data_IF_814684808969
#
_entry.id   IF_814684808969
#
_cell.length_a   1.000
_cell.length_b   1.000
_cell.length_c   1.000
_cell.angle_alpha   90.00
_cell.angle_beta   90.00
_cell.angle_gamma   90.00
#
_symmetry.space_group_name_H-M   'P 1'
#
loop_
_entity.id
_entity.type
_entity.pdbx_description
1 polymer ?
#
# COMPACT_ATOMS: atom_id res chain seq x y z
N UNK A 1 12.81 -29.02 20.19
CA UNK A 1 12.28 -30.29 21.73
C UNK A 1 12.94 -31.27 21.59
N UNK A 2 14.29 -31.26 21.13
CA UNK A 2 15.16 -32.43 20.92
C UNK A 2 16.68 -32.55 21.38
N UNK A 3 16.71 -31.54 21.75
CA UNK A 3 18.24 -31.21 22.83
C UNK A 3 18.54 -31.36 24.03
N UNK A 4 17.23 -31.07 24.87
CA UNK A 4 17.95 -31.26 26.41
C UNK A 4 17.38 -32.77 26.89
N UNK A 5 17.06 -33.80 26.10
CA UNK A 5 17.43 -35.02 26.66
C UNK A 5 18.31 -35.85 27.05
N UNK A 6 19.46 -35.56 26.40
CA UNK A 6 20.39 -36.56 26.40
C UNK A 6 21.43 -35.90 27.06
N UNK A 7 21.50 -34.99 28.09
CA UNK A 7 22.66 -34.49 28.72
C UNK A 7 22.24 -35.41 30.32
N UNK A 8 20.97 -35.72 30.68
CA UNK A 8 20.84 -36.09 31.66
C UNK A 8 21.18 -38.04 31.69
N UNK A 9 21.04 -38.44 31.14
CA UNK A 9 21.33 -40.21 30.82
C UNK A 9 22.66 -40.48 31.28
N UNK A 10 23.94 -39.69 31.73
CA UNK A 10 24.91 -40.06 31.59
C UNK A 10 25.85 -40.37 33.14
N UNK A 11 24.97 -39.89 34.25
CA UNK A 11 25.26 -39.63 35.64
C UNK A 11 24.63 -40.91 36.32
N UNK A 12 23.87 -41.84 35.97
CA UNK A 12 23.23 -42.43 36.48
C UNK A 12 24.17 -44.30 37.12
N UNK A 13 25.36 -44.36 36.52
CA UNK A 13 25.63 -45.55 36.57
C UNK A 13 27.22 -45.30 37.35
N UNK A 14 27.34 -44.99 38.79
CA UNK A 14 27.69 -45.49 39.83
C UNK A 14 27.95 -47.21 40.35
N UNK A 15 29.36 -47.47 40.13
CA UNK A 15 29.61 -49.33 40.06
C UNK A 15 29.78 -48.96 41.78
N UNK A 16 28.90 -50.40 41.86
CA UNK A 16 28.70 -50.69 43.19
C UNK A 16 30.17 -50.94 44.22
N UNK A 17 30.71 -50.48 45.53
CA UNK A 17 31.36 -50.73 45.72
C UNK A 17 31.50 -51.52 47.03
N UNK A 18 31.96 -52.63 46.20
CA UNK A 18 31.97 -53.66 47.54
C UNK A 18 32.99 -53.38 48.68
N UNK A 19 32.73 -52.86 49.70
CA UNK A 19 33.93 -52.68 51.17
C UNK A 19 34.44 -53.98 51.52
N UNK A 20 35.61 -54.32 51.13
CA UNK A 20 36.99 -54.90 51.85
C UNK A 20 37.08 -54.51 53.31
N UNK A 21 37.32 -54.67 54.00
CA UNK A 21 37.86 -55.00 55.57
C UNK A 21 39.41 -55.01 54.88
N UNK A 22 40.21 -53.91 55.36
CA UNK A 22 41.50 -53.71 55.58
C UNK A 22 41.63 -51.89 55.54
N UNK A 23 41.96 -51.73 56.96
CA UNK A 23 41.95 -50.20 57.59
C UNK A 23 42.90 -50.52 58.64
N UNK A 24 44.05 -49.63 58.44
CA UNK A 24 44.36 -48.61 59.51
C UNK A 24 45.57 -48.11 58.78
N UNK A 25 45.17 -46.87 58.30
CA UNK A 25 46.59 -46.29 58.27
C UNK A 25 46.31 -44.58 57.32
N UNK A 26 45.02 -44.33 56.68
CA UNK A 26 44.66 -43.19 55.51
C UNK A 26 43.67 -42.40 56.01
N UNK A 27 43.16 -41.62 57.37
CA UNK A 27 41.94 -41.34 57.35
C UNK A 27 42.06 -39.59 57.13
N UNK A 28 43.67 -39.22 56.84
CA UNK A 28 44.10 -37.66 56.38
C UNK A 28 44.32 -37.67 55.05
N UNK A 29 44.50 -38.42 54.29
CA UNK A 29 44.25 -38.41 52.89
C UNK A 29 43.04 -38.43 52.25
N UNK A 30 42.19 -39.23 52.92
CA UNK A 30 40.54 -39.19 52.48
C UNK A 30 39.89 -37.75 52.76
N UNK A 31 40.11 -37.31 53.45
CA UNK A 31 39.34 -35.77 53.96
C UNK A 31 39.95 -34.78 52.77
N UNK A 32 40.79 -34.69 52.51
CA UNK A 32 41.18 -33.71 51.93
C UNK A 32 40.88 -33.85 50.22
N UNK A 33 40.43 -35.42 49.88
CA UNK A 33 40.13 -35.67 48.41
C UNK A 33 38.30 -35.38 48.27
N UNK A 34 37.77 -35.18 49.64
CA UNK A 34 36.34 -35.27 49.35
C UNK A 34 35.73 -33.82 49.89
N UNK A 35 36.82 -32.86 50.31
CA UNK A 35 36.44 -31.31 50.25
C UNK A 35 36.92 -30.43 48.78
N UNK A 36 37.95 -31.38 47.96
CA UNK A 36 38.04 -30.53 46.70
C UNK A 36 37.35 -30.92 46.05
N UNK A 37 36.27 -32.10 46.23
CA UNK A 37 35.30 -32.41 45.03
C UNK A 37 34.27 -31.70 45.64
N UNK A 38 33.79 -31.35 46.61
CA UNK A 38 32.83 -30.62 47.87
C UNK A 38 32.84 -28.89 46.99
N UNK A 39 34.18 -28.87 46.81
CA UNK A 39 34.65 -27.15 46.19
C UNK A 39 34.14 -26.96 45.25
N UNK A 40 34.87 -28.05 43.87
CA UNK A 40 34.55 -28.02 42.77
C UNK A 40 33.00 -28.45 42.36
N UNK A 41 32.19 -28.77 43.56
CA UNK A 41 31.11 -29.12 42.91
C UNK A 41 30.23 -27.82 43.39
N UNK A 42 30.74 -27.05 44.52
CA UNK A 42 29.89 -25.83 44.75
C UNK A 42 30.28 -24.65 43.90
N UNK A 43 31.41 -24.54 43.16
CA UNK A 43 31.94 -23.70 42.29
C UNK A 43 31.21 -23.71 41.11
N UNK A 44 30.91 -24.99 40.64
CA UNK A 44 30.04 -25.28 38.94
C UNK A 44 28.75 -25.34 39.58
N UNK A 45 28.32 -25.00 41.02
CA UNK A 45 26.55 -24.44 41.01
C UNK A 45 26.70 -22.91 41.25
N UNK A 46 27.79 -22.17 41.41
CA UNK A 46 27.75 -20.87 41.60
C UNK A 46 28.05 -20.85 40.05
N UNK A 47 28.85 -21.02 39.20
CA UNK A 47 28.80 -20.82 37.50
C UNK A 47 27.26 -21.37 37.27
N UNK A 48 26.51 -22.54 37.13
CA UNK A 48 25.30 -22.49 36.67
C UNK A 48 24.22 -21.55 37.10
N UNK A 49 24.34 -21.01 38.44
CA UNK A 49 23.63 -19.87 38.78
C UNK A 49 23.98 -18.45 38.04
N UNK A 50 25.34 -18.20 37.92
CA UNK A 50 25.41 -16.93 36.78
C UNK A 50 25.14 -17.23 35.46
N UNK A 51 25.17 -18.84 34.90
CA UNK A 51 24.71 -18.56 33.62
C UNK A 51 23.06 -18.14 33.69
N UNK A 52 22.64 -19.18 34.79
CA UNK A 52 20.48 -19.03 34.63
C UNK A 52 20.63 -17.39 34.64
N UNK A 53 21.10 -16.92 35.73
CA UNK A 53 20.59 -15.57 35.64
C UNK A 53 21.00 -14.64 34.44
N UNK A 54 22.11 -14.73 33.71
CA UNK A 54 22.10 -14.21 32.09
C UNK A 54 21.38 -13.99 31.79
N UNK A 55 21.38 -15.72 31.42
CA UNK A 55 20.17 -16.59 30.20
C UNK A 55 18.73 -15.88 30.57
N UNK A 56 17.99 -15.49 31.88
CA UNK A 56 16.84 -15.00 31.99
C UNK A 56 17.17 -13.23 31.85
N UNK A 57 18.19 -12.79 31.86
CA UNK A 57 18.41 -11.38 31.40
C UNK A 57 18.30 -10.84 29.95
N UNK A 58 18.45 -12.09 29.49
CA UNK A 58 18.51 -12.14 27.85
C UNK A 58 17.13 -12.59 27.18
N UNK A 59 16.42 -12.85 27.77
CA UNK A 59 15.10 -13.36 27.59
C UNK A 59 13.99 -11.76 28.24
N UNK A 60 14.02 -10.71 28.11
CA UNK A 60 13.46 -9.63 28.92
C UNK A 60 12.12 -10.03 27.65
N UNK A 61 11.09 -10.92 28.09
CA UNK A 61 9.84 -11.04 27.27
C UNK A 61 9.26 -9.99 27.00
N UNK A 62 9.19 -8.96 28.08
CA UNK A 62 8.19 -7.81 27.64
C UNK A 62 9.56 -6.74 26.72
N UNK A 63 10.95 -6.62 26.69
CA UNK A 63 11.23 -6.22 25.48
C UNK A 63 11.28 -6.41 24.70
N UNK A 64 10.79 -7.78 24.05
CA UNK A 64 10.36 -8.73 23.47
C UNK A 64 9.38 -8.48 22.68
N UNK A 65 8.53 -8.33 23.39
CA UNK A 65 6.58 -8.06 23.00
C UNK A 65 6.88 -6.89 22.87
N UNK A 66 7.41 -5.74 22.99
CA UNK A 66 7.23 -4.18 22.78
C UNK A 66 7.73 -3.94 21.26
N UNK A 67 9.30 -4.75 21.21
CA UNK A 67 9.77 -4.34 19.90
C UNK A 67 8.75 -5.53 18.88
N UNK A 68 8.31 -6.39 18.69
CA UNK A 68 7.16 -7.02 17.89
C UNK A 68 6.21 -6.03 17.50
N UNK A 69 5.59 -5.85 18.92
CA UNK A 69 4.89 -4.54 18.33
C UNK A 69 4.74 -3.60 17.70
N UNK A 70 6.05 -2.82 17.92
CA UNK A 70 6.36 -1.30 16.79
C UNK A 70 6.44 -2.00 16.22
N UNK A 71 7.56 -3.16 15.73
CA UNK A 71 7.29 -3.66 13.92
C UNK A 71 6.27 -4.03 13.54
N UNK A 72 5.19 -4.58 13.88
CA UNK A 72 3.89 -4.71 13.56
C UNK A 72 3.42 -3.48 13.16
N UNK A 73 3.27 -2.70 14.09
CA UNK A 73 2.41 -1.09 13.49
C UNK A 73 3.71 -0.68 12.45
N UNK A 74 4.68 -0.61 12.83
CA UNK A 74 5.42 0.02 11.86
C UNK A 74 4.81 -0.92 10.06
N UNK A 75 4.58 -2.08 10.47
CA UNK A 75 4.48 -2.69 9.01
C UNK A 75 3.48 -2.24 8.99
N UNK A 76 2.24 -2.24 9.77
CA UNK A 76 0.90 -2.10 9.17
C UNK A 76 0.88 -0.27 8.60
N UNK A 77 1.44 0.57 9.18
CA UNK A 77 1.93 1.71 8.38
C UNK A 77 2.50 1.99 7.11
N UNK A 78 3.04 1.19 7.20
CA UNK A 78 4.33 0.87 5.25
C UNK A 78 3.19 0.29 4.41
N UNK A 79 2.15 -0.69 5.00
CA UNK A 79 1.15 -1.07 4.22
C UNK A 79 0.06 -0.30 4.07
N UNK A 80 -0.38 0.61 5.25
CA UNK A 80 -1.40 1.28 4.72
C UNK A 80 -0.57 2.68 3.50
N UNK A 81 0.67 2.74 3.32
CA UNK A 81 1.18 3.91 3.10
C UNK A 81 1.59 3.44 1.41
N UNK A 82 2.11 1.92 1.55
CA UNK A 82 1.76 1.43 0.26
C UNK A 82 0.37 1.22 -0.56
N UNK A 83 -0.40 1.04 0.07
CA UNK A 83 -1.80 1.23 -0.38
C UNK A 83 -2.18 2.42 -0.76
N UNK A 84 -1.89 3.91 0.12
CA UNK A 84 -1.70 4.94 -0.38
C UNK A 84 -1.36 5.01 -2.19
N UNK A 85 -0.01 4.44 -1.92
CA UNK A 85 0.51 4.47 -3.68
C UNK A 85 -0.16 3.86 -4.49
N UNK A 86 -0.88 3.04 -4.19
CA UNK A 86 -1.29 1.91 -5.06
C UNK A 86 -2.50 2.57 -5.60
N UNK A 87 -2.62 4.06 -5.53
CA UNK A 87 -4.18 4.70 -5.23
C UNK A 87 -3.69 5.94 -6.43
N UNK A 88 -2.59 6.14 -6.77
CA UNK A 88 -2.01 7.13 -7.74
C UNK A 88 -1.31 6.52 -8.99
N UNK A 89 -1.67 6.80 -10.47
CA UNK A 89 -1.30 6.29 -11.37
C UNK A 89 -0.22 7.31 -12.11
N UNK A 90 1.12 7.31 -12.39
CA UNK A 90 1.39 8.13 -13.33
C UNK A 90 1.55 7.55 -15.03
N UNK A 91 1.78 8.29 -15.62
CA UNK A 91 1.66 8.45 -17.11
C UNK A 91 1.53 9.33 -18.01
N UNK A 92 0.94 8.87 -19.39
CA UNK A 92 1.14 10.57 -20.46
C UNK A 92 0.11 10.22 -20.72
N UNK A 93 -0.57 11.43 -20.95
CA UNK A 93 -2.03 11.73 -21.58
C UNK A 93 -1.84 11.05 -22.84
N UNK A 94 -2.27 9.87 -23.52
CA UNK A 94 -2.58 9.29 -24.92
C UNK A 94 -3.04 9.90 -25.63
N UNK A 95 -4.26 9.79 -25.31
CA UNK A 95 -5.68 10.09 -26.56
C UNK A 95 -6.77 10.11 -25.37
N UNK A 96 -8.08 10.96 -25.97
CA UNK A 96 -9.16 10.82 -25.87
C UNK A 96 -10.10 10.67 -27.30
N UNK A 97 -11.16 9.27 -26.75
CA UNK A 97 -11.97 9.15 -27.91
C UNK A 97 -13.37 8.92 -27.50
N UNK A 98 -13.76 9.79 -26.37
CA UNK A 98 -14.90 9.89 -25.42
C UNK A 98 -14.64 11.27 -24.32
N UNK A 99 -15.41 12.10 -24.24
CA UNK A 99 -15.66 12.94 -23.40
C UNK A 99 -15.52 12.77 -21.71
N UNK A 100 -15.62 11.36 -21.72
CA UNK A 100 -15.95 10.88 -20.40
C UNK A 100 -14.49 10.37 -19.85
N UNK A 101 -13.80 9.90 -20.53
CA UNK A 101 -12.53 9.13 -20.54
C UNK A 101 -11.61 9.20 -21.10
N UNK A 102 -10.35 9.16 -20.72
CA UNK A 102 -9.00 9.19 -21.42
C UNK A 102 -7.79 7.89 -21.64
N UNK A 103 -7.11 7.62 -21.86
CA UNK A 103 -6.03 6.77 -22.54
C UNK A 103 -4.96 7.34 -22.26
N UNK A 104 -4.49 6.54 -20.70
CA UNK A 104 -2.93 7.15 -20.13
C UNK A 104 -1.98 6.32 -20.52
N UNK A 105 -1.15 6.63 -21.21
CA UNK A 105 -0.02 5.50 -21.70
C UNK A 105 0.72 5.29 -20.21
N UNK A 106 1.30 4.06 -20.07
CA UNK A 106 2.27 3.36 -19.29
C UNK A 106 3.22 3.35 -19.86
N UNK A 107 4.35 4.11 -19.49
CA UNK A 107 5.97 3.72 -19.78
C UNK A 107 6.25 2.18 -18.93
N UNK A 108 6.09 2.12 -18.05
CA UNK A 108 6.60 1.03 -17.65
C UNK A 108 5.72 -0.19 -17.37
N UNK A 109 6.63 -0.79 -18.92
CA UNK A 109 5.87 -2.48 -19.02
C UNK A 109 5.40 -3.40 -17.67
N UNK A 110 6.69 -3.59 -16.90
CA UNK A 110 5.70 -4.39 -15.61
C UNK A 110 4.70 -3.66 -14.83
N UNK A 111 4.29 -2.15 -14.96
CA UNK A 111 3.52 -2.07 -14.19
C UNK A 111 1.95 -1.63 -14.66
N UNK A 112 2.15 -1.57 -16.39
CA UNK A 112 1.14 -1.67 -17.13
C UNK A 112 0.54 -3.38 -17.21
N UNK A 113 1.72 -4.31 -16.93
CA UNK A 113 1.52 -5.70 -16.75
C UNK A 113 0.34 -6.05 -15.47
N UNK A 114 0.23 -5.10 -14.45
CA UNK A 114 -0.67 -5.53 -13.43
C UNK A 114 -1.68 -4.75 -13.22
N UNK A 115 -2.30 -4.36 -14.73
CA UNK A 115 -3.46 -3.61 -14.99
C UNK A 115 -4.27 -4.75 -15.89
N UNK A 116 -3.34 -5.74 -17.00
CA UNK A 116 -4.07 -6.60 -17.46
C UNK A 116 -4.90 -8.02 -17.35
N UNK A 117 -4.98 -7.69 -15.12
CA UNK A 117 -5.17 -8.89 -15.06
C UNK A 117 -6.66 -8.41 -14.22
N UNK A 118 -6.38 -7.07 -14.00
CA UNK A 118 -7.52 -6.27 -13.04
C UNK A 118 -8.64 -5.51 -14.13
N UNK A 119 -8.43 -5.02 -15.44
CA UNK A 119 -9.12 -4.42 -16.42
C UNK A 119 -9.97 -4.53 -17.26
N UNK A 120 -11.05 -4.42 -17.63
CA UNK A 120 -11.56 -5.19 -18.78
C UNK A 120 -11.19 -4.70 -19.97
N UNK A 121 -10.95 -5.81 -21.01
CA UNK A 121 -10.29 -5.72 -22.60
C UNK A 121 -10.79 -4.33 -22.95
N UNK A 122 -11.80 -3.62 -22.48
CA UNK A 122 -12.52 -2.18 -23.07
C UNK A 122 -11.68 -1.09 -22.58
N UNK A 123 -11.00 -1.57 -21.55
CA UNK A 123 -10.52 -0.36 -20.68
C UNK A 123 -8.91 -0.41 -20.97
N UNK A 124 -8.20 -1.43 -21.32
CA UNK A 124 -7.01 -2.29 -22.08
C UNK A 124 -7.01 -1.51 -24.01
N UNK A 125 -5.66 -1.31 -23.72
CA UNK A 125 -4.97 -0.69 -24.94
C UNK A 125 -3.11 -1.60 -25.22
N UNK A 126 -3.20 -2.97 -25.36
CA UNK A 126 -2.05 -3.26 -25.06
C UNK A 126 -1.19 -3.04 -26.06
N UNK A 127 -1.32 -3.12 -27.13
CA UNK A 127 -0.10 -2.68 -28.49
C UNK A 127 0.16 -1.26 -27.92
N UNK A 128 -0.19 -0.08 -27.11
CA UNK A 128 -0.09 0.97 -27.03
C UNK A 128 0.52 1.35 -25.58
N UNK A 129 0.29 0.58 -24.71
CA UNK A 129 0.53 0.02 -23.15
C UNK A 129 -0.15 1.46 -23.17
N UNK A 130 -1.60 1.29 -22.84
CA UNK A 130 -2.68 2.76 -22.77
C UNK A 130 -3.25 1.82 -21.19
N UNK A 131 -3.88 2.38 -20.52
CA UNK A 131 -5.38 2.04 -19.87
C UNK A 131 -6.10 3.22 -19.47
N UNK A 132 -7.79 2.39 -19.67
CA UNK A 132 -8.55 3.73 -20.10
C UNK A 132 -9.23 3.74 -18.53
N UNK A 133 -9.09 5.69 -18.43
CA UNK A 133 -9.24 6.16 -17.30
C UNK A 133 -10.43 6.81 -17.20
N UNK A 134 -11.57 6.72 -16.75
CA UNK A 134 -12.97 7.13 -16.37
C UNK A 134 -12.82 8.20 -15.62
N UNK A 135 -13.58 10.27 -16.09
CA UNK A 135 -13.02 11.22 -15.39
C UNK A 135 -14.56 11.33 -14.08
N UNK A 136 -13.57 11.28 -12.70
CA UNK A 136 -14.81 11.88 -11.81
C UNK A 136 -15.53 13.17 -11.85
N UNK A 137 -16.65 13.38 -11.33
CA UNK A 137 -17.20 14.77 -10.91
C UNK A 137 -17.58 15.01 -12.28
N UNK A 138 -17.59 14.78 -13.28
CA UNK A 138 -17.98 14.96 -14.93
C UNK A 138 -18.23 14.16 -15.62
N UNK A 139 -19.45 14.24 -16.39
CA UNK A 139 -20.24 13.91 -17.67
C UNK A 139 -20.19 14.93 -18.70
N UNK A 140 -19.59 15.17 -19.56
CA UNK A 140 -20.10 15.79 -20.49
C UNK A 140 -21.24 15.45 -21.40
N UNK A 141 -21.24 13.90 -21.34
CA UNK A 141 -22.27 13.21 -22.04
C UNK A 141 -23.28 13.40 -21.82
N UNK A 142 -23.80 13.69 -20.71
CA UNK A 142 -24.72 13.55 -19.46
C UNK A 142 -25.43 15.14 -19.58
N UNK A 143 -24.41 16.48 -19.72
CA UNK A 143 -24.90 17.61 -19.49
C UNK A 143 -25.32 18.42 -20.81
N UNK A 144 -25.74 17.40 -21.70
CA UNK A 144 -26.01 18.03 -23.45
C UNK A 144 -27.31 17.10 -23.71
N UNK A 145 -28.49 18.09 -23.82
CA UNK A 145 -29.89 17.80 -24.07
C UNK A 145 -30.13 18.59 -25.66
N UNK A 146 -29.43 18.71 -26.12
CA UNK A 146 -29.77 19.96 -27.16
C UNK A 146 -30.35 19.02 -28.85
N UNK A 147 -30.21 17.92 -28.74
CA UNK A 147 -30.88 17.23 -30.15
C UNK A 147 -29.50 16.45 -30.13
N UNK A 148 -29.49 15.50 -31.20
CA UNK A 148 -28.58 14.58 -31.58
C UNK A 148 -27.27 15.09 -32.25
N UNK A 149 -27.21 16.00 -33.10
CA UNK A 149 -26.20 16.38 -33.67
C UNK A 149 -25.10 17.13 -32.87
N UNK A 150 -25.90 18.20 -32.31
CA UNK A 150 -25.55 19.58 -31.46
C UNK A 150 -24.59 18.17 -30.44
N UNK A 151 -25.18 17.14 -29.92
CA UNK A 151 -25.02 16.20 -28.99
C UNK A 151 -23.07 15.84 -29.48
N UNK A 152 -23.83 15.19 -30.47
CA UNK A 152 -22.25 14.96 -31.21
C UNK A 152 -21.36 15.64 -31.33
N UNK A 153 -21.36 16.71 -32.09
CA UNK A 153 -20.82 18.09 -32.53
C UNK A 153 -19.60 18.16 -30.93
N UNK A 154 -20.74 18.45 -30.19
CA UNK A 154 -20.22 19.01 -28.49
C UNK A 154 -19.15 17.80 -28.21
N UNK A 155 -19.40 16.80 -28.11
CA UNK A 155 -18.52 16.07 -27.74
C UNK A 155 -17.14 15.51 -28.79
N UNK A 156 -17.10 15.81 -30.17
CA UNK A 156 -16.31 16.01 -30.84
C UNK A 156 -15.36 17.25 -30.34
N UNK A 157 -15.99 18.39 -30.09
CA UNK A 157 -14.90 19.69 -29.22
C UNK A 157 -14.56 19.84 -27.90
N UNK A 158 -15.35 18.95 -27.18
CA UNK A 158 -14.92 18.48 -25.82
C UNK A 158 -13.72 17.66 -26.20
N UNK A 159 -13.46 16.68 -26.60
CA UNK A 159 -12.16 15.88 -27.12
C UNK A 159 -11.22 16.26 -28.14
N UNK A 160 -11.20 17.38 -29.19
CA UNK A 160 -10.44 18.25 -29.91
C UNK A 160 -10.12 19.32 -28.71
N UNK A 161 -10.66 20.20 -27.67
CA UNK A 161 -10.26 20.85 -27.24
C UNK A 161 -8.83 20.41 -25.43
N UNK A 162 -9.81 19.41 -24.94
CA UNK A 162 -8.87 18.57 -24.30
C UNK A 162 -7.78 17.73 -24.92
N UNK A 163 -7.68 17.32 -26.02
CA UNK A 163 -6.66 17.09 -26.46
C UNK A 163 -5.59 17.68 -26.97
N UNK A 164 -6.25 19.11 -27.33
CA UNK A 164 -5.31 20.18 -27.49
C UNK A 164 -4.19 20.26 -26.65
N UNK A 165 -4.75 20.59 -25.54
CA UNK A 165 -4.08 21.15 -24.60
C UNK A 165 -2.99 19.77 -23.49
N UNK A 166 -4.00 19.09 -23.95
CA UNK A 166 -3.24 17.97 -22.46
C UNK A 166 -2.33 16.40 -23.46
N UNK A 167 -2.88 16.37 -24.33
CA UNK A 167 -2.04 15.36 -25.91
C UNK A 167 -0.50 15.38 -25.13
N UNK A 168 0.11 14.02 -25.05
CA UNK A 168 1.52 13.85 -24.52
C UNK A 168 1.97 14.70 -23.65
N UNK A 169 1.06 14.98 -22.54
CA UNK A 169 1.34 15.30 -21.53
C UNK A 169 1.60 14.69 -20.34
N UNK A 170 2.58 14.71 -19.41
CA UNK A 170 2.82 13.71 -18.03
C UNK A 170 1.53 13.65 -17.24
N UNK A 171 0.77 13.05 -17.03
CA UNK A 171 -0.20 13.14 -15.93
C UNK A 171 -0.29 12.24 -14.83
N UNK A 172 -0.60 13.00 -13.45
CA UNK A 172 -0.68 11.76 -12.59
C UNK A 172 -2.45 11.72 -12.22
N UNK A 173 -2.84 10.89 -11.89
CA UNK A 173 -4.09 9.73 -11.91
C UNK A 173 -4.38 9.80 -10.37
N UNK A 174 -5.08 10.37 -9.19
CA UNK A 174 -5.20 9.47 -8.30
C UNK A 174 -7.00 8.89 -8.32
N UNK A 175 -7.15 8.10 -8.51
CA UNK A 175 -7.79 6.82 -9.14
C UNK A 175 -8.34 5.71 -8.15
N UNK A 176 -9.73 5.52 -8.26
CA UNK A 176 -10.35 4.60 -7.44
C UNK A 176 -10.72 3.33 -8.43
N UNK A 177 -10.18 2.02 -7.74
CA UNK A 177 -10.57 0.99 -8.83
C UNK A 177 -12.49 0.73 -8.50
N UNK A 178 -13.17 0.63 -9.83
CA UNK A 178 -14.51 -0.30 -9.66
C UNK A 178 -13.96 -1.98 -9.79
N UNK A 179 -14.27 -2.83 -8.38
CA UNK A 179 -14.26 -3.84 -8.68
C UNK A 179 -15.41 -4.75 -9.62
N UNK A 180 -16.82 -3.73 -9.62
CA UNK A 180 -18.11 -3.93 -10.22
C UNK A 180 -17.97 -3.69 -11.77
N UNK A 181 -17.18 -2.91 -12.58
CA UNK A 181 -17.29 -2.21 -13.77
C UNK A 181 -15.56 -2.91 -14.35
N UNK A 182 -14.74 -3.11 -13.35
CA UNK A 182 -13.49 -3.55 -13.55
C UNK A 182 -12.82 -2.48 -14.37
N UNK A 183 -12.86 -1.08 -14.08
CA UNK A 183 -12.49 -0.02 -14.63
C UNK A 183 -11.80 1.19 -13.44
N UNK A 184 -11.08 1.95 -13.96
CA UNK A 184 -10.39 3.11 -13.33
C UNK A 184 -11.29 4.31 -13.48
N UNK A 185 -11.41 4.99 -12.01
CA UNK A 185 -11.96 6.49 -12.07
C UNK A 185 -11.12 7.15 -11.54
N UNK A 186 -11.13 8.41 -11.77
CA UNK A 186 -9.91 9.36 -11.39
C UNK A 186 -9.69 11.07 -11.65
N UNK A 187 -9.23 11.61 -10.59
CA UNK A 187 -9.12 12.97 -11.11
C UNK A 187 -7.51 12.86 -11.17
N UNK A 188 -7.81 13.76 -12.46
CA UNK A 188 -6.39 13.67 -13.55
C UNK A 188 -5.63 15.17 -13.28
N UNK A 189 -4.14 14.96 -13.26
CA UNK A 189 -3.80 16.52 -12.97
C UNK A 189 -2.33 15.89 -14.51
N UNK A 190 -2.19 17.50 -14.83
CA UNK A 190 -0.96 17.18 -15.68
C UNK A 190 -0.35 18.84 -15.36
N UNK A 191 1.04 18.68 -14.31
CA UNK A 191 1.46 19.80 -13.60
C UNK A 191 0.50 20.03 -12.72
N UNK A 192 0.08 21.46 -12.28
CA UNK A 192 -0.56 22.16 -11.38
C UNK A 192 -2.24 22.23 -12.04
N UNK A 193 -2.51 21.80 -13.09
CA UNK A 193 -3.75 21.66 -13.59
C UNK A 193 -4.50 20.46 -13.59
N UNK A 194 -5.65 20.34 -12.79
CA UNK A 194 -6.62 19.35 -12.73
C UNK A 194 -7.70 20.10 -13.96
N UNK A 195 -7.54 18.11 -14.61
CA UNK A 195 -8.18 18.37 -15.58
C UNK A 195 -9.58 18.03 -15.72
N UNK A 196 -10.12 17.72 -14.41
CA UNK A 196 -11.70 17.71 -14.26
C UNK A 196 -11.79 19.15 -14.15
N UNK A 197 -11.18 19.72 -12.98
CA UNK A 197 -11.69 21.13 -12.68
C UNK A 197 -12.01 22.04 -13.96
N UNK A 198 -11.00 21.67 -14.82
CA UNK A 198 -10.49 22.46 -16.61
C UNK A 198 -12.00 22.09 -16.75
N UNK A 199 -12.48 20.95 -16.97
CA UNK A 199 -13.24 20.81 -17.64
C UNK A 199 -14.66 21.35 -17.44
N UNK A 200 -15.10 21.52 -16.21
CA UNK A 200 -16.24 22.33 -15.47
C UNK A 200 -15.79 23.49 -15.90
N UNK A 201 -14.25 24.47 -15.51
CA UNK A 201 -14.46 26.05 -15.34
C UNK A 201 -14.67 26.22 -16.56
N UNK A 202 -14.81 25.37 -17.78
CA UNK A 202 -14.76 25.80 -18.95
C UNK A 202 -16.08 25.28 -19.95
N UNK A 203 -16.91 25.02 -19.07
CA UNK A 203 -18.14 24.88 -19.35
C UNK A 203 -18.49 23.72 -20.55
N UNK A 204 -17.24 22.56 -20.04
CA UNK A 204 -17.72 20.97 -20.81
C UNK A 204 -18.31 19.89 -20.19
N UNK A 205 -18.33 20.40 -19.23
CA UNK A 205 -19.85 19.60 -18.17
C UNK A 205 -19.68 20.01 -16.81
N UNK A 206 -21.23 20.00 -16.58
CA UNK A 206 -21.66 19.87 -15.26
C UNK A 206 -20.68 19.91 -14.14
N UNK A 207 -20.84 20.00 -12.79
CA UNK A 207 -20.13 19.57 -11.20
C UNK A 207 -21.46 18.17 -11.72
N UNK A 208 -20.78 16.93 -11.36
CA UNK A 208 -21.57 15.92 -10.80
C UNK A 208 -21.59 15.89 -9.35
N UNK A 209 -22.55 16.16 -8.37
CA UNK A 209 -22.32 16.05 -7.04
C UNK A 209 -22.50 14.29 -7.09
N UNK A 210 -21.14 13.88 -5.59
CA UNK A 210 -21.07 12.57 -5.45
C UNK A 210 -21.76 12.19 -3.94
N UNK A 211 -22.28 11.47 -3.71
CA UNK A 211 -22.84 10.93 -2.47
C UNK A 211 -22.11 11.38 -0.94
N UNK A 212 -20.82 11.22 -1.34
CA UNK A 212 -19.04 11.59 -0.68
C UNK A 212 -18.66 12.99 -1.01
N UNK A 213 -18.65 14.32 -0.30
CA UNK A 213 -18.05 15.64 -0.84
C UNK A 213 -16.70 15.35 -1.34
N UNK A 214 -15.84 14.99 -2.26
CA UNK A 214 -14.04 15.25 -2.58
C UNK A 214 -13.76 16.93 -1.78
N UNK A 215 -12.54 16.17 -1.52
CA UNK A 215 -11.73 17.75 -1.14
C UNK A 215 -11.80 18.81 -1.90
N UNK A 216 -11.99 18.58 -3.08
CA UNK A 216 -11.91 19.46 -4.18
C UNK A 216 -13.30 20.38 -4.20
N UNK A 217 -14.82 19.82 -3.63
CA UNK A 217 -15.68 20.05 -3.85
C UNK A 217 -16.29 21.60 -4.00
N UNK A 218 -15.43 22.51 -3.20
CA UNK A 218 -15.73 23.67 -3.18
C UNK A 218 -15.45 24.69 -4.68
N UNK A 219 -14.06 24.25 -4.68
CA UNK A 219 -13.62 24.39 -6.41
C UNK A 219 -14.10 24.11 -7.43
N UNK A 220 -15.26 22.99 -7.49
CA UNK A 220 -15.81 22.07 -8.39
C UNK A 220 -17.33 23.31 -8.46
N UNK A 221 -17.70 23.28 -7.61
CA UNK A 221 -18.52 24.38 -7.56
C UNK A 221 -18.47 25.91 -7.79
N UNK A 222 -16.86 26.51 -6.96
CA UNK A 222 -16.91 28.05 -8.15
C UNK A 222 -16.18 27.66 -9.57
N UNK A 223 -15.65 26.63 -10.08
CA UNK A 223 -15.73 26.51 -11.35
C UNK A 223 -16.79 26.87 -12.19
N UNK A 224 -17.71 26.21 -11.91
CA UNK A 224 -19.25 26.03 -12.46
C UNK A 224 -19.39 27.10 -12.21
N UNK A 225 -20.06 28.20 -11.11
CA UNK A 225 -20.27 29.33 -11.24
C UNK A 225 -19.82 30.12 -11.97
N UNK A 226 -18.31 30.24 -11.74
CA UNK A 226 -17.33 31.25 -12.96
C UNK A 226 -17.82 30.50 -14.38
N UNK A 227 -18.28 29.32 -15.28
CA UNK A 227 -18.50 28.96 -16.35
C UNK A 227 -19.76 29.87 -16.67
N UNK A 228 -20.72 29.58 -15.67
CA UNK A 228 -21.81 30.46 -15.92
C UNK A 228 -21.76 31.84 -16.15
N UNK A 229 -21.22 32.46 -15.30
CA UNK A 229 -21.03 33.91 -15.47
C UNK A 229 -20.40 34.36 -16.27
N UNK A 230 -19.71 33.31 -16.97
CA UNK A 230 -18.64 33.75 -18.25
C UNK A 230 -19.36 33.22 -19.65
N UNK A 231 -20.42 32.09 -19.52
CA UNK A 231 -21.69 32.09 -20.24
C UNK A 231 -20.68 31.24 -21.13
N UNK A 232 -19.34 30.31 -20.96
CA UNK A 232 -18.67 29.15 -21.86
C UNK A 232 -19.32 28.18 -21.78
N UNK A 233 -18.68 27.31 -23.19
CA UNK A 233 -19.56 26.08 -22.97
C UNK A 233 -21.01 25.77 -23.21
N UNK A 234 -21.84 25.04 -22.33
CA UNK A 234 -23.13 24.67 -22.27
C UNK A 234 -23.86 25.58 -21.64
N UNK A 235 -22.90 26.88 -21.11
CA UNK A 235 -23.59 28.34 -20.14
C UNK A 235 -24.02 29.03 -21.43
N UNK A 236 -23.49 29.07 -23.13
CA UNK A 236 -23.97 29.93 -23.77
C UNK A 236 -25.48 30.07 -23.55
N UNK A 237 -25.83 31.58 -23.65
CA UNK A 237 -27.33 31.56 -23.83
C UNK A 237 -28.37 31.32 -25.10
N UNK A 238 -27.24 31.18 -26.00
CA UNK A 238 -27.84 30.66 -27.51
C UNK A 238 -28.19 29.36 -27.31
N UNK A 239 -27.91 28.41 -26.36
CA UNK A 239 -28.14 27.05 -25.91
C UNK A 239 -29.57 27.13 -24.77
N UNK A 240 -29.57 27.68 -24.46
CA UNK A 240 -30.98 27.70 -23.43
C UNK A 240 -32.15 28.10 -23.56
N UNK A 241 -32.02 29.05 -25.02
CA UNK A 241 -33.22 29.15 -25.34
C UNK A 241 -34.19 27.66 -26.13
#
# INVERSE_FOLDING_TARGET
HGICMEVFQVWVQLPSLTISKSMKKNHFIFSSYYLSRLMVGLVLMLFAQNVWAEEKSIFNTESIRSQLFNRMKDRKEEQKARKINLTILHGVFGRMTDPESIWVRIDSRTEFRKWTYKLSKQSLNLPRQEVRVWLKYVSPSQSVSFGKEYNTWFKKKVVFEMSKIFYNRNVRVDYDYSEKLYRLQGVIRSGDTNLNLWMIRNGWSYYLLPDEKPEEHEELIAAEKEAREKQVGLWKEELQQ
#
